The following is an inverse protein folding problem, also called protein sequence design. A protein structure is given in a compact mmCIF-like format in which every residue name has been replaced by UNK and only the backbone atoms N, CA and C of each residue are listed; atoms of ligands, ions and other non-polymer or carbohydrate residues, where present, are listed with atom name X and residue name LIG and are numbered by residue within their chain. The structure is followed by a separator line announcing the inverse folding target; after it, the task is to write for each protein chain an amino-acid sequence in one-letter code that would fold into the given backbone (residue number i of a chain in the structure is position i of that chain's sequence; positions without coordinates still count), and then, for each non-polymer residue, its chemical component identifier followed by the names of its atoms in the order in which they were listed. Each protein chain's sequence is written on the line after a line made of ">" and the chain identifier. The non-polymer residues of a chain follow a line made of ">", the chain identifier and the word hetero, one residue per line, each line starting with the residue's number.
data_IF_120317237876
#
_entry.id   IF_120317237876
#
_cell.length_a   1.000
_cell.length_b   1.000
_cell.length_c   1.000
_cell.angle_alpha   90.00
_cell.angle_beta   90.00
_cell.angle_gamma   90.00
#
_symmetry.space_group_name_H-M   'P 1'
#
loop_
_entity.id
_entity.type
_entity.pdbx_description
1 polymer ?
#
# COMPACT_ATOMS: atom_id res chain seq x y z
N UNK A 1 58.26 -36.47 -14.94
CA UNK A 1 57.15 -35.61 -15.57
C UNK A 1 57.98 -34.24 -15.57
N UNK A 2 58.14 -33.93 -17.16
CA UNK A 2 58.73 -32.38 -16.86
C UNK A 2 57.90 -31.03 -16.42
N UNK A 3 58.89 -30.35 -16.32
CA UNK A 3 58.60 -29.00 -15.22
C UNK A 3 56.91 -28.52 -16.48
N UNK A 4 57.53 -27.97 -17.48
CA UNK A 4 56.10 -28.21 -18.56
C UNK A 4 54.53 -29.00 -18.32
N UNK A 5 54.86 -30.12 -18.37
CA UNK A 5 53.68 -31.22 -17.79
C UNK A 5 53.12 -30.68 -16.58
N UNK A 6 53.63 -30.39 -15.91
CA UNK A 6 53.69 -30.19 -14.36
C UNK A 6 52.94 -29.27 -14.06
N UNK A 7 52.87 -27.95 -15.06
CA UNK A 7 52.67 -26.20 -14.69
C UNK A 7 51.38 -26.53 -15.74
N UNK A 8 51.13 -27.69 -16.88
CA UNK A 8 49.95 -27.67 -17.09
C UNK A 8 48.77 -27.78 -16.74
N UNK A 9 48.84 -29.49 -15.92
CA UNK A 9 48.66 -30.03 -15.15
C UNK A 9 47.72 -29.06 -13.69
N UNK A 10 48.71 -28.34 -12.93
CA UNK A 10 48.48 -27.76 -12.19
C UNK A 10 47.40 -26.45 -12.40
N UNK A 11 47.68 -26.00 -13.36
CA UNK A 11 47.36 -25.00 -14.27
C UNK A 11 45.65 -25.44 -15.10
N UNK A 12 45.49 -26.67 -15.23
CA UNK A 12 43.60 -27.00 -15.80
C UNK A 12 43.12 -27.36 -14.49
N UNK A 13 43.96 -27.99 -13.61
CA UNK A 13 43.30 -28.27 -12.01
C UNK A 13 42.76 -27.14 -11.28
N UNK A 14 43.33 -26.19 -10.92
CA UNK A 14 42.90 -25.19 -10.66
C UNK A 14 41.91 -24.46 -11.65
N UNK A 15 42.11 -24.09 -12.78
CA UNK A 15 40.88 -23.63 -13.46
C UNK A 15 39.42 -24.60 -13.47
N UNK A 16 39.62 -25.98 -13.41
CA UNK A 16 38.37 -27.10 -13.11
C UNK A 16 37.85 -26.66 -11.75
N UNK A 17 38.63 -26.55 -10.92
CA UNK A 17 38.46 -26.39 -9.97
C UNK A 17 37.43 -25.29 -9.49
N UNK A 18 37.83 -24.45 -9.84
CA UNK A 18 37.76 -22.34 -9.37
C UNK A 18 36.08 -22.90 -10.00
N UNK A 19 36.01 -23.10 -11.62
CA UNK A 19 34.94 -23.26 -12.38
C UNK A 19 34.06 -23.86 -11.65
N UNK A 20 33.89 -24.99 -10.91
CA UNK A 20 32.75 -26.02 -10.62
C UNK A 20 32.49 -25.63 -9.02
N UNK A 21 33.28 -24.64 -8.43
CA UNK A 21 33.20 -23.65 -7.11
C UNK A 21 32.24 -22.77 -7.64
N UNK A 22 32.70 -21.97 -8.71
CA UNK A 22 31.47 -21.00 -9.29
C UNK A 22 30.44 -21.31 -9.31
N UNK A 23 30.42 -22.83 -10.46
CA UNK A 23 29.28 -22.67 -10.94
C UNK A 23 28.47 -23.27 -9.41
N UNK A 24 28.96 -24.16 -8.52
CA UNK A 24 28.15 -24.90 -7.25
C UNK A 24 27.45 -23.20 -6.56
N UNK A 25 28.32 -22.16 -6.60
CA UNK A 25 27.95 -21.02 -6.00
C UNK A 25 26.22 -20.39 -6.83
N UNK A 26 26.68 -20.36 -8.19
CA UNK A 26 25.87 -19.61 -9.05
C UNK A 26 24.67 -20.55 -8.70
N UNK A 27 24.67 -22.21 -8.53
CA UNK A 27 23.24 -23.15 -9.11
C UNK A 27 23.09 -23.75 -7.19
N UNK A 28 23.90 -23.37 -6.85
CA UNK A 28 23.77 -24.64 -5.35
C UNK A 28 22.38 -23.75 -4.36
N UNK A 29 21.86 -24.09 -4.04
CA UNK A 29 20.75 -23.76 -3.10
C UNK A 29 21.58 -22.36 -2.49
N UNK A 30 20.32 -21.61 -2.14
CA UNK A 30 20.74 -20.57 -0.91
C UNK A 30 20.83 -20.93 0.47
N UNK A 31 21.78 -20.16 1.66
CA UNK A 31 21.87 -20.78 2.87
C UNK A 31 20.78 -20.59 3.11
N UNK A 32 19.97 -21.25 4.23
CA UNK A 32 18.44 -20.85 4.48
C UNK A 32 18.68 -20.23 5.93
N UNK A 33 19.22 -18.97 6.15
CA UNK A 33 19.33 -18.23 6.83
C UNK A 33 17.86 -17.66 7.18
N UNK A 34 17.66 -18.05 8.41
CA UNK A 34 16.21 -17.66 9.16
C UNK A 34 15.63 -16.35 9.09
N UNK A 35 16.30 -14.73 8.28
CA UNK A 35 15.89 -14.15 7.80
C UNK A 35 16.29 -13.27 6.22
N UNK A 36 16.03 -13.92 5.42
CA UNK A 36 15.89 -13.94 3.97
C UNK A 36 16.95 -13.05 3.38
N UNK A 37 18.39 -12.40 3.89
CA UNK A 37 19.01 -12.19 3.27
C UNK A 37 20.52 -12.48 3.77
N UNK A 38 20.79 -13.72 3.09
CA UNK A 38 22.23 -14.32 3.16
C UNK A 38 22.02 -15.40 2.27
N UNK A 39 23.17 -15.24 1.22
CA UNK A 39 23.42 -15.95 -0.12
C UNK A 39 23.83 -15.61 -1.82
N UNK A 40 24.75 -15.19 -2.01
CA UNK A 40 24.91 -15.32 -3.54
C UNK A 40 24.86 -16.34 -4.30
N UNK A 41 23.62 -16.88 -4.15
CA UNK A 41 23.13 -18.78 -4.42
C UNK A 41 22.09 -18.84 -5.08
N UNK A 42 21.96 -17.89 -6.03
CA UNK A 42 20.16 -17.72 -6.89
C UNK A 42 20.36 -17.32 -8.20
N UNK A 43 21.56 -16.64 -9.19
CA UNK A 43 20.82 -16.73 -10.63
C UNK A 43 19.46 -16.56 -10.86
N UNK A 44 18.98 -18.15 -10.90
CA UNK A 44 18.05 -18.58 -11.13
C UNK A 44 16.77 -18.19 -10.50
N UNK A 45 16.99 -17.81 -9.31
CA UNK A 45 15.98 -17.67 -7.90
C UNK A 45 15.87 -16.11 -7.96
N UNK A 46 14.65 -15.67 -8.45
CA UNK A 46 14.26 -14.14 -8.64
C UNK A 46 14.26 -14.17 -7.34
N UNK A 47 14.17 -13.25 -6.76
CA UNK A 47 14.25 -12.66 -5.34
C UNK A 47 12.61 -12.00 -5.54
N UNK A 48 11.50 -12.68 -5.61
CA UNK A 48 10.09 -12.23 -5.04
C UNK A 48 9.80 -12.23 -3.68
N UNK A 49 9.52 -10.82 -3.99
CA UNK A 49 8.72 -9.70 -2.71
C UNK A 49 7.43 -10.81 -2.62
N UNK A 50 6.80 -11.66 -1.59
CA UNK A 50 5.55 -12.34 -1.71
C UNK A 50 4.67 -10.97 -1.34
N UNK A 51 4.23 -9.86 -2.18
CA UNK A 51 3.14 -9.53 -1.95
C UNK A 51 1.51 -9.87 -1.38
N UNK A 52 1.28 -9.83 -0.41
CA UNK A 52 -0.07 -10.25 -0.05
C UNK A 52 -1.18 -9.50 -1.12
N UNK A 53 -2.15 -10.68 -1.68
CA UNK A 53 -3.17 -10.13 -2.82
C UNK A 53 -3.97 -9.33 -2.50
N UNK A 54 -3.83 -8.72 -3.90
CA UNK A 54 -4.61 -7.18 -3.91
C UNK A 54 -6.15 -7.52 -3.56
N UNK A 55 -6.46 -8.42 -3.63
CA UNK A 55 -7.70 -8.98 -3.01
C UNK A 55 -8.19 -9.71 -2.20
N UNK A 56 -8.76 -8.81 -0.87
CA UNK A 56 -8.79 -9.69 0.09
C UNK A 56 -10.39 -9.64 0.61
N UNK A 57 -10.71 -10.74 2.06
CA UNK A 57 -12.43 -10.45 2.12
C UNK A 57 -11.78 -9.78 3.63
N UNK A 58 -12.54 -8.90 3.93
CA UNK A 58 -12.56 -7.93 4.56
C UNK A 58 -13.90 -8.78 5.81
N UNK A 59 -14.55 -7.72 6.72
CA UNK A 59 -15.62 -8.30 7.73
C UNK A 59 -17.07 -8.35 6.76
N UNK A 60 -18.03 -8.51 8.09
CA UNK A 60 -19.41 -9.09 7.40
C UNK A 60 -19.94 -7.22 7.12
N UNK A 61 -20.91 -6.75 6.26
CA UNK A 61 -21.52 -6.04 6.23
C UNK A 61 -22.31 -4.87 7.36
N UNK A 62 -22.51 -6.26 8.68
CA UNK A 62 -22.74 -5.59 9.98
C UNK A 62 -21.63 -5.18 10.84
N UNK A 63 -21.12 -5.63 10.73
CA UNK A 63 -19.68 -4.85 11.18
C UNK A 63 -19.67 -3.40 11.28
N UNK A 64 -19.53 -2.89 10.27
CA UNK A 64 -19.33 -1.59 9.86
C UNK A 64 -20.66 -0.71 10.03
N UNK A 65 -21.01 0.49 10.98
CA UNK A 65 -22.09 1.02 11.47
C UNK A 65 -22.47 2.06 10.12
N UNK A 66 -23.46 2.54 9.79
CA UNK A 66 -23.59 3.65 8.91
C UNK A 66 -23.16 4.64 9.51
N UNK A 67 -22.46 5.84 8.48
CA UNK A 67 -21.27 6.41 8.69
C UNK A 67 -19.95 6.29 9.22
N UNK A 68 -19.52 4.80 9.63
CA UNK A 68 -18.46 4.67 10.03
C UNK A 68 -17.19 4.65 8.86
N UNK A 69 -16.22 4.85 10.02
CA UNK A 69 -14.72 4.66 9.03
C UNK A 69 -14.12 3.91 9.52
N UNK A 70 -13.48 2.60 8.83
CA UNK A 70 -12.83 2.02 8.98
C UNK A 70 -11.66 1.92 8.09
N UNK A 71 -10.21 1.86 8.74
CA UNK A 71 -9.28 2.03 8.31
C UNK A 71 -8.13 0.91 8.51
N UNK A 72 -7.99 -0.18 7.58
CA UNK A 72 -7.36 -1.31 7.45
C UNK A 72 -5.64 -0.95 6.77
N UNK A 73 -4.92 -0.42 8.33
CA UNK A 73 -3.66 0.37 7.68
C UNK A 73 -2.51 -0.58 6.95
N UNK A 74 -2.45 -1.93 7.25
CA UNK A 74 -1.92 -3.12 6.79
C UNK A 74 -2.24 -3.24 5.23
N UNK A 75 -3.20 -3.21 5.28
CA UNK A 75 -4.18 -3.50 3.65
C UNK A 75 -3.90 -2.01 2.45
N UNK A 76 -3.61 -1.08 3.30
CA UNK A 76 -3.65 0.21 2.63
C UNK A 76 -5.24 0.82 2.22
N UNK A 77 -6.20 0.10 3.30
CA UNK A 77 -7.41 0.25 2.68
C UNK A 77 -8.65 1.34 3.50
N UNK A 78 -9.03 2.17 3.11
CA UNK A 78 -10.40 2.18 3.87
C UNK A 78 -11.67 1.87 3.49
N UNK A 79 -12.43 1.46 4.58
CA UNK A 79 -14.20 1.16 3.83
C UNK A 79 -14.99 2.00 4.76
N UNK A 80 -15.61 2.98 4.11
CA UNK A 80 -16.62 3.95 4.89
C UNK A 80 -17.72 3.07 4.30
N UNK A 81 -18.59 3.55 5.50
CA UNK A 81 -20.36 3.01 5.23
C UNK A 81 -21.01 4.16 5.54
N UNK A 82 -22.09 4.66 4.12
CA UNK A 82 -22.39 6.20 4.12
C UNK A 82 -23.94 5.47 4.09
N UNK A 83 -25.19 6.44 3.94
CA UNK A 83 -26.29 6.01 3.79
C UNK A 83 -26.79 5.24 2.49
N UNK A 84 -25.51 5.94 1.14
CA UNK A 84 -25.96 5.32 0.18
C UNK A 84 -25.46 3.64 -0.57
N UNK A 85 -24.64 3.39 0.43
CA UNK A 85 -23.65 2.05 0.37
C UNK A 85 -22.10 1.91 0.97
N UNK A 86 -21.84 1.06 0.69
CA UNK A 86 -20.35 0.96 0.70
C UNK A 86 -19.74 1.33 0.03
N UNK A 87 -18.25 1.97 0.46
CA UNK A 87 -17.25 2.08 -0.84
C UNK A 87 -15.48 1.88 -0.29
N UNK A 88 -15.07 1.61 -0.77
CA UNK A 88 -13.69 1.16 0.02
C UNK A 88 -12.74 2.15 -1.30
N UNK A 89 -11.77 2.54 -0.25
CA UNK A 89 -10.96 3.61 -0.67
C UNK A 89 -9.21 2.82 -0.93
N UNK A 90 -8.54 3.56 -1.83
CA UNK A 90 -6.69 2.88 -1.52
C UNK A 90 -6.48 4.18 -0.50
N UNK A 91 -6.09 3.99 0.56
CA UNK A 91 -5.17 4.25 1.43
C UNK A 91 -3.40 4.95 0.77
N UNK A 92 -3.31 5.55 -0.11
CA UNK A 92 -2.20 5.22 -0.76
C UNK A 92 -2.30 7.17 -1.54
N UNK A 93 -1.49 8.14 -1.05
CA UNK A 93 -1.33 9.35 -0.99
C UNK A 93 -0.96 9.33 -2.35
N UNK A 94 -1.27 10.03 -2.96
CA UNK A 94 -1.90 10.56 -4.37
C UNK A 94 -0.22 11.31 -5.20
N UNK A 95 0.36 12.09 -3.97
CA UNK A 95 1.70 12.48 -4.33
C UNK A 95 2.94 11.73 -4.36
N UNK A 96 3.34 10.95 -3.53
CA UNK A 96 4.32 10.06 -3.45
C UNK A 96 3.88 8.37 -3.37
N UNK A 97 2.69 8.20 -3.01
CA UNK A 97 2.50 6.84 -2.35
C UNK A 97 2.83 6.92 -1.26
N UNK A 98 2.74 7.06 0.23
CA UNK A 98 2.81 7.19 1.41
C UNK A 98 1.41 6.91 1.93
N UNK A 99 0.91 6.28 3.56
CA UNK A 99 0.10 5.97 3.70
C UNK A 99 -0.81 6.90 4.68
N UNK A 100 -1.88 7.78 4.23
CA UNK A 100 -2.15 8.90 5.11
C UNK A 100 -2.70 8.30 6.41
N UNK A 101 -3.37 8.75 7.10
CA UNK A 101 -3.52 8.62 8.58
C UNK A 101 -4.99 9.70 8.99
N UNK A 102 -5.86 8.44 9.43
CA UNK A 102 -7.07 9.07 9.35
C UNK A 102 -7.18 9.97 10.88
N UNK A 103 -7.95 11.15 11.34
CA UNK A 103 -7.78 11.80 12.28
C UNK A 103 -9.23 12.40 12.27
N UNK A 104 -9.63 12.77 13.33
CA UNK A 104 -10.56 13.25 13.60
C UNK A 104 -10.93 15.02 13.21
N UNK A 105 -10.01 15.36 13.26
CA UNK A 105 -9.75 17.01 12.90
C UNK A 105 -8.31 16.67 11.97
N UNK A 106 -8.70 17.51 10.56
CA UNK A 106 -7.70 17.98 10.01
C UNK A 106 -7.79 19.15 9.00
N UNK A 107 -8.40 19.99 10.20
CA UNK A 107 -8.55 21.41 9.30
C UNK A 107 -8.47 22.38 10.55
N UNK A 108 -8.32 22.15 11.72
CA UNK A 108 -8.27 23.39 12.54
C UNK A 108 -7.15 24.21 12.98
N UNK A 109 -5.58 23.37 12.11
CA UNK A 109 -4.49 24.04 12.35
C UNK A 109 -4.62 25.33 10.85
N UNK A 110 -5.25 24.56 10.13
CA UNK A 110 -5.28 25.63 8.24
C UNK A 110 -5.82 26.54 9.02
N UNK A 111 -7.35 26.56 9.41
CA UNK A 111 -8.19 27.60 9.87
C UNK A 111 -7.62 28.49 10.78
N UNK A 112 -6.50 28.02 11.53
CA UNK A 112 -5.88 29.04 12.74
C UNK A 112 -4.66 29.77 11.67
N UNK A 113 -4.21 29.24 10.88
CA UNK A 113 -3.09 29.86 10.00
C UNK A 113 -3.92 30.60 8.73
N UNK A 114 -5.16 30.92 9.12
CA UNK A 114 -5.74 31.84 7.99
C UNK A 114 -6.43 31.17 6.59
N UNK A 115 -6.32 29.59 6.55
CA UNK A 115 -6.82 28.98 5.40
C UNK A 115 -8.40 29.27 5.32
N UNK A 116 -9.16 29.69 4.14
CA UNK A 116 -10.14 29.72 3.98
C UNK A 116 -10.69 29.10 3.20
N UNK A 117 -12.30 28.76 2.83
CA UNK A 117 -12.92 28.08 1.77
C UNK A 117 -12.76 26.24 2.06
N UNK A 118 -12.21 25.64 2.98
CA UNK A 118 -12.80 24.44 3.12
C UNK A 118 -13.68 23.59 3.33
N UNK A 119 -14.50 23.39 2.19
CA UNK A 119 -15.65 22.32 2.30
C UNK A 119 -15.54 21.11 1.87
N UNK A 120 -16.22 20.20 2.82
CA UNK A 120 -16.02 18.79 2.67
C UNK A 120 -17.23 18.83 1.44
N UNK A 121 -16.93 18.24 0.03
CA UNK A 121 -17.94 18.49 -1.08
C UNK A 121 -18.81 17.07 -1.09
N UNK A 122 -18.63 16.16 -0.08
CA UNK A 122 -19.72 14.48 0.34
C UNK A 122 -20.47 15.64 1.54
N UNK A 123 -20.19 16.06 2.37
CA UNK A 123 -20.51 16.37 3.50
C UNK A 123 -21.57 17.47 3.86
N UNK A 124 -20.97 18.77 2.95
CA UNK A 124 -21.44 20.05 2.71
C UNK A 124 -20.80 20.74 3.81
N UNK A 125 -19.73 20.12 4.65
CA UNK A 125 -19.45 21.06 6.40
C UNK A 125 -18.46 21.88 5.63
N UNK A 126 -18.30 22.58 6.34
CA UNK A 126 -16.86 23.94 5.71
C UNK A 126 -16.45 24.11 7.33
N UNK A 127 -15.14 24.11 6.88
CA UNK A 127 -14.15 24.40 8.00
C UNK A 127 -14.07 26.06 8.49
N UNK A 128 -14.28 26.27 9.34
CA UNK A 128 -14.00 27.87 9.76
C UNK A 128 -13.68 28.74 10.57
N UNK A 129 -13.81 29.41 11.40
CA UNK A 129 -13.47 29.93 12.62
C UNK A 129 -14.37 29.71 13.82
N UNK A 130 -15.55 29.54 13.35
CA UNK A 130 -16.93 28.75 14.72
C UNK A 130 -16.65 27.43 14.69
N UNK A 131 -16.33 26.65 13.39
CA UNK A 131 -16.73 25.15 13.30
C UNK A 131 -15.07 24.90 12.69
N UNK A 132 -14.71 25.08 13.54
CA UNK A 132 -12.47 24.40 12.55
C UNK A 132 -12.37 22.71 12.38
N UNK A 133 -13.26 21.78 12.47
CA UNK A 133 -13.07 20.68 12.58
C UNK A 133 -13.68 20.05 11.90
N UNK A 134 -12.83 19.34 11.30
CA UNK A 134 -13.50 18.56 9.85
C UNK A 134 -12.72 17.06 9.97
N UNK A 135 -13.46 15.77 10.03
CA UNK A 135 -12.46 14.62 10.05
C UNK A 135 -12.17 14.19 8.59
N UNK A 136 -10.67 12.98 8.37
CA UNK A 136 -10.55 12.96 7.45
C UNK A 136 -8.54 12.41 7.07
N UNK A 137 -8.01 12.31 6.41
CA UNK A 137 -6.85 11.77 6.38
C UNK A 137 -5.38 12.86 6.24
N UNK A 138 -4.45 13.09 6.90
CA UNK A 138 -3.03 13.48 6.86
C UNK A 138 -2.55 12.68 6.59
N UNK A 139 -1.40 13.52 5.31
CA UNK A 139 -0.59 12.39 5.18
C UNK A 139 0.72 13.04 5.71
N UNK A 140 1.60 11.80 6.36
CA UNK A 140 2.87 12.06 7.28
C UNK A 140 4.06 12.77 6.97
N UNK A 141 3.91 12.62 5.51
CA UNK A 141 5.65 12.75 4.10
C UNK A 141 5.12 14.34 4.22
N UNK A 142 4.49 14.99 3.57
CA UNK A 142 4.77 16.33 2.75
C UNK A 142 3.09 17.54 3.41
N UNK A 143 2.45 16.64 4.36
CA UNK A 143 0.88 17.76 4.69
C UNK A 143 0.26 17.35 3.54
N UNK A 144 -0.07 16.42 2.81
CA UNK A 144 -1.10 16.78 1.92
C UNK A 144 -2.58 15.79 2.81
N UNK A 145 -3.45 16.53 2.80
CA UNK A 145 -5.06 16.46 3.47
C UNK A 145 -6.02 16.12 2.21
N UNK A 146 -6.74 14.98 3.13
CA UNK A 146 -7.78 14.77 2.21
C UNK A 146 -9.30 14.80 3.33
N UNK A 147 -10.14 15.19 2.48
CA UNK A 147 -11.15 14.50 3.18
C UNK A 147 -11.67 13.30 3.34
N UNK A 148 -13.02 12.77 4.32
CA UNK A 148 -13.11 11.15 4.37
C UNK A 148 -13.46 10.53 3.07
N UNK A 149 -14.07 11.18 2.42
CA UNK A 149 -14.44 10.90 0.88
C UNK A 149 -13.14 10.71 -0.07
N UNK A 150 -11.71 10.86 0.28
CA UNK A 150 -10.55 10.95 0.00
C UNK A 150 -10.50 12.02 -1.21
N UNK A 151 -11.23 13.06 -1.35
CA UNK A 151 -11.05 14.65 -2.14
C UNK A 151 -9.79 15.01 -1.81
N UNK A 152 -8.57 15.62 -2.03
CA UNK A 152 -7.80 16.77 -2.01
C UNK A 152 -8.24 17.39 -1.30
N UNK A 153 -7.56 18.20 -0.58
CA UNK A 153 -8.10 20.00 -0.45
C UNK A 153 -6.86 20.58 -0.16
N UNK A 154 -5.17 20.26 0.59
CA UNK A 154 -4.65 20.98 0.93
C UNK A 154 -3.42 19.78 0.61
N UNK A 155 -2.10 20.71 0.72
CA UNK A 155 -0.64 20.02 0.21
C UNK A 155 -0.39 19.26 -1.16
N UNK A 156 0.50 19.22 -1.40
CA UNK A 156 1.11 19.26 -2.93
C UNK A 156 0.42 17.61 -3.55
N UNK A 157 -0.75 17.19 -3.26
CA UNK A 157 -0.98 16.18 -3.40
C UNK A 157 -2.15 16.67 -4.74
N UNK A 158 -1.65 15.94 -6.09
CA UNK A 158 -2.15 16.53 -7.14
C UNK A 158 -3.90 16.24 -7.69
N UNK A 159 -4.32 14.86 -7.20
CA UNK A 159 -5.92 14.46 -7.10
C UNK A 159 -6.27 14.16 -5.53
N UNK A 160 -7.48 13.46 -6.03
CA UNK A 160 -8.50 12.48 -5.01
C UNK A 160 -7.34 10.87 -4.71
N UNK A 161 -7.84 10.39 -3.76
CA UNK A 161 -7.44 9.03 -3.71
C UNK A 161 -8.08 8.37 -4.28
N UNK A 162 -7.74 7.11 -4.94
CA UNK A 162 -8.74 6.53 -5.73
C UNK A 162 -9.47 5.23 -4.93
N UNK A 163 -10.58 5.14 -5.28
CA UNK A 163 -11.88 4.29 -5.23
C UNK A 163 -11.09 2.35 -5.45
N UNK A 164 -11.84 1.57 -4.75
CA UNK A 164 -11.44 0.11 -5.15
C UNK A 164 -12.41 -0.47 -4.84
N UNK A 165 -12.71 -1.66 -6.01
CA UNK A 165 -14.09 -2.02 -5.73
C UNK A 165 -13.95 -2.93 -4.37
N UNK A 166 -15.37 -2.57 -4.39
CA UNK A 166 -15.98 -3.69 -2.79
C UNK A 166 -16.93 -4.60 -3.72
N UNK A 167 -17.27 -5.85 -3.34
CA UNK A 167 -18.26 -6.98 -4.04
C UNK A 167 -18.94 -7.50 -2.16
N UNK A 168 -20.31 -7.95 -2.68
CA UNK A 168 -20.51 -9.18 -1.39
C UNK A 168 -20.07 -10.34 -1.98
N UNK A 169 -19.12 -11.17 -1.21
CA UNK A 169 -18.92 -12.27 -1.31
C UNK A 169 -19.54 -13.32 -1.11
N UNK A 170 -19.50 -14.47 -1.22
CA UNK A 170 -20.76 -15.84 -1.47
C UNK A 170 -20.83 -16.51 -0.09
N UNK A 171 -20.18 -16.40 1.12
CA UNK A 171 -19.78 -15.83 2.58
C UNK A 171 -20.59 -14.86 3.50
N UNK A 172 -20.69 -13.70 2.74
CA UNK A 172 -21.93 -12.69 3.20
C UNK A 172 -20.50 -11.55 3.57
N UNK A 173 -19.26 -11.74 3.37
CA UNK A 173 -18.61 -11.00 3.74
C UNK A 173 -17.93 -9.63 2.61
N UNK A 174 -18.02 -8.56 2.81
CA UNK A 174 -16.96 -8.10 1.87
C UNK A 174 -15.82 -7.99 1.47
N UNK A 175 -15.68 -8.35 0.62
CA UNK A 175 -14.55 -8.50 -0.82
C UNK A 175 -14.20 -6.95 -1.82
N UNK A 176 -12.67 -6.65 -1.40
CA UNK A 176 -11.96 -5.75 -1.77
C UNK A 176 -11.13 -6.29 -2.60
N UNK A 177 -10.57 -5.59 -3.69
CA UNK A 177 -10.22 -5.80 -4.97
C UNK A 177 -9.18 -3.99 -5.20
N UNK A 178 -8.21 -4.24 -4.60
CA UNK A 178 -7.45 -2.76 -4.52
C UNK A 178 -6.79 -2.69 -6.22
N UNK A 179 -6.56 -3.85 -7.14
CA UNK A 179 -6.06 -3.69 -8.20
C UNK A 179 -7.30 -2.86 -9.04
N UNK A 180 -9.06 -2.98 -8.87
CA UNK A 180 -9.76 -2.41 -9.95
C UNK A 180 -9.92 -1.43 -9.20
N UNK A 181 -9.59 -0.10 -9.91
CA UNK A 181 -10.29 1.35 -9.06
C UNK A 181 -11.59 1.62 -10.08
N UNK A 182 -12.53 1.91 -9.68
CA UNK A 182 -14.03 2.12 -9.89
C UNK A 182 -14.47 3.51 -9.82
N UNK A 183 -15.47 4.18 -10.18
CA UNK A 183 -16.01 5.13 -9.64
C UNK A 183 -15.99 5.92 -8.78
N UNK A 184 -15.41 7.19 -9.07
CA UNK A 184 -16.06 7.46 -7.58
C UNK A 184 -16.78 7.70 -6.67
N UNK A 185 -18.09 7.73 -7.14
CA UNK A 185 -19.92 7.66 -6.72
C UNK A 185 -20.05 6.03 -6.79
N UNK A 186 -19.07 5.13 -7.04
CA UNK A 186 -19.70 3.85 -7.35
C UNK A 186 -19.88 3.20 -5.45
N UNK A 187 -20.85 2.82 -5.22
CA UNK A 187 -21.61 2.40 -3.78
C UNK A 187 -22.15 0.72 -3.94
N UNK A 188 -21.23 0.12 -3.29
CA UNK A 188 -22.53 -1.32 -3.20
C UNK A 188 -23.35 -1.16 -1.94
N UNK A 189 -24.39 -1.65 -2.90
CA UNK A 189 -25.57 -1.45 -1.80
C UNK A 189 -25.41 -3.22 -1.30
N UNK A 190 -25.51 -3.29 0.21
CA UNK A 190 -25.58 -4.60 0.98
C UNK A 190 -26.24 -4.67 2.43
#
# INVERSE_FOLDING_TARGET
>A
MSRRSFFSIAGWGAFTVGSAIALWESLGPPPVGKNGVDGSGGFLNPNVLYEDPAAFKAGLPTDYALGSTTVLTDKRVVINRDPNGFYAISLICTHLGCTPRYFSDVTSDLVTQGISGIRDPDTRQVANKANPILPGFKCPCHGSRYFRDAINFFGPAPRPMDRVSVELGRDGRLLIDRSVVVDRNFRLKA
#
